data_IF_930104202262
#
_entry.id   IF_930104202262
#
_cell.length_a   1.000
_cell.length_b   1.000
_cell.length_c   1.000
_cell.angle_alpha   90.00
_cell.angle_beta   90.00
_cell.angle_gamma   90.00
#
_symmetry.space_group_name_H-M   'P 1'
#
loop_
_entity.id
_entity.type
_entity.pdbx_description
1 polymer ?
#
# COMPACT_ATOMS: atom_id res chain seq x y z
N UNK A 1 -19.99 -21.87 -74.51
CA UNK A 1 -19.47 -21.27 -73.48
C UNK A 1 -18.17 -21.44 -73.27
N UNK A 2 -17.25 -20.25 -73.51
CA UNK A 2 -15.94 -20.27 -73.33
C UNK A 2 -15.21 -20.30 -72.12
N UNK A 3 -13.91 -21.16 -72.23
CA UNK A 3 -13.55 -21.31 -71.02
C UNK A 3 -12.76 -19.86 -70.33
N UNK A 4 -12.27 -18.98 -70.89
CA UNK A 4 -12.38 -17.69 -70.20
C UNK A 4 -13.43 -17.57 -69.06
N UNK A 5 -14.40 -17.78 -68.84
CA UNK A 5 -15.32 -17.64 -67.97
C UNK A 5 -15.04 -18.04 -66.36
N UNK A 6 -14.53 -19.65 -66.70
CA UNK A 6 -14.91 -20.70 -65.53
C UNK A 6 -13.14 -20.32 -64.48
N UNK A 7 -12.23 -19.55 -65.78
CA UNK A 7 -10.66 -19.23 -65.07
C UNK A 7 -11.29 -17.63 -64.00
N UNK A 8 -12.03 -17.09 -64.50
CA UNK A 8 -12.85 -15.60 -63.75
C UNK A 8 -13.38 -15.99 -62.50
N UNK A 9 -13.87 -17.12 -62.80
CA UNK A 9 -14.85 -17.41 -61.42
C UNK A 9 -13.35 -18.14 -60.24
N UNK A 10 -12.28 -18.81 -61.35
CA UNK A 10 -11.80 -19.52 -59.78
C UNK A 10 -10.97 -18.65 -59.49
N UNK A 11 -10.72 -17.64 -60.01
CA UNK A 11 -9.31 -16.56 -59.23
C UNK A 11 -10.47 -15.79 -58.27
N UNK A 12 -11.64 -15.30 -58.87
CA UNK A 12 -12.37 -14.39 -57.60
C UNK A 12 -12.56 -15.64 -56.34
N UNK A 13 -13.09 -16.40 -57.03
CA UNK A 13 -13.65 -17.92 -55.74
C UNK A 13 -12.17 -17.79 -54.66
N UNK A 14 -11.05 -17.68 -55.43
CA UNK A 14 -9.67 -17.97 -54.69
C UNK A 14 -9.26 -16.78 -53.74
N UNK A 15 -9.62 -15.50 -54.68
CA UNK A 15 -9.42 -14.46 -53.79
C UNK A 15 -10.45 -14.03 -52.56
N UNK A 16 -11.55 -14.35 -52.86
CA UNK A 16 -12.49 -14.45 -51.42
C UNK A 16 -12.21 -15.28 -50.61
N UNK A 17 -11.25 -16.81 -50.98
CA UNK A 17 -10.93 -17.64 -50.12
C UNK A 17 -9.73 -17.01 -49.31
N UNK A 18 -8.67 -16.08 -49.61
CA UNK A 18 -7.99 -15.23 -49.26
C UNK A 18 -7.84 -14.82 -48.63
N UNK A 19 -8.92 -13.55 -48.87
CA UNK A 19 -9.37 -12.33 -47.87
C UNK A 19 -9.97 -12.94 -46.98
N UNK A 20 -11.14 -14.23 -46.47
CA UNK A 20 -11.75 -14.61 -45.45
C UNK A 20 -10.77 -15.13 -44.80
N UNK A 21 -9.53 -15.99 -45.47
CA UNK A 21 -8.38 -16.44 -44.16
C UNK A 21 -7.91 -15.45 -43.68
N UNK A 22 -7.46 -14.40 -44.63
CA UNK A 22 -7.08 -12.72 -43.98
C UNK A 22 -8.03 -12.42 -42.63
N UNK A 23 -9.37 -11.98 -43.02
CA UNK A 23 -9.75 -11.82 -41.82
C UNK A 23 -10.10 -12.64 -40.54
N UNK A 24 -10.09 -13.82 -40.52
CA UNK A 24 -9.94 -14.90 -39.77
C UNK A 24 -9.39 -15.01 -38.71
N UNK A 25 -7.80 -15.02 -39.37
CA UNK A 25 -6.55 -14.59 -38.57
C UNK A 25 -6.01 -13.45 -38.07
N UNK A 26 -7.09 -11.89 -38.35
CA UNK A 26 -6.97 -11.05 -37.80
C UNK A 26 -8.12 -10.74 -36.67
N UNK A 27 -8.70 -11.70 -36.83
CA UNK A 27 -9.92 -11.74 -35.76
C UNK A 27 -9.76 -12.54 -34.44
N UNK A 28 -8.70 -13.31 -34.96
CA UNK A 28 -8.34 -14.65 -33.66
C UNK A 28 -7.30 -13.77 -32.77
N UNK A 29 -5.96 -12.91 -33.53
CA UNK A 29 -4.92 -11.95 -33.56
C UNK A 29 -5.98 -11.18 -32.24
N UNK A 30 -7.00 -10.71 -32.53
CA UNK A 30 -7.61 -9.69 -31.60
C UNK A 30 -8.17 -9.70 -30.67
N UNK A 31 -8.64 -11.39 -30.52
CA UNK A 31 -9.46 -11.75 -29.62
C UNK A 31 -7.95 -12.68 -28.48
N UNK A 32 -7.05 -13.04 -29.17
CA UNK A 32 -5.88 -13.11 -28.02
C UNK A 32 -5.42 -12.06 -27.57
N UNK A 33 -5.36 -11.14 -27.89
CA UNK A 33 -5.22 -9.47 -27.62
C UNK A 33 -5.86 -8.93 -26.62
N UNK A 34 -7.23 -9.29 -26.48
CA UNK A 34 -8.37 -9.27 -25.66
C UNK A 34 -8.53 -9.84 -24.83
N UNK A 35 -7.69 -11.24 -24.71
CA UNK A 35 -8.06 -11.73 -23.63
C UNK A 35 -6.31 -11.71 -22.67
N UNK A 36 -6.00 -11.52 -23.27
CA UNK A 36 -4.15 -10.92 -22.72
C UNK A 36 -4.36 -9.88 -21.64
N UNK A 37 -5.02 -8.42 -22.47
CA UNK A 37 -5.49 -7.20 -21.93
C UNK A 37 -6.30 -7.44 -20.38
N UNK A 38 -7.26 -8.14 -20.87
CA UNK A 38 -8.10 -8.51 -19.72
C UNK A 38 -7.45 -9.11 -18.27
N UNK A 39 -6.65 -10.03 -18.90
CA UNK A 39 -6.03 -10.83 -17.43
C UNK A 39 -4.69 -10.00 -17.11
N UNK A 40 -3.93 -9.28 -17.77
CA UNK A 40 -2.90 -8.47 -17.54
C UNK A 40 -3.48 -7.40 -16.57
N UNK A 41 -4.61 -6.81 -16.76
CA UNK A 41 -5.17 -5.73 -16.24
C UNK A 41 -5.53 -6.38 -14.72
N UNK A 42 -6.58 -7.57 -14.97
CA UNK A 42 -7.00 -7.95 -13.87
C UNK A 42 -5.83 -8.54 -13.21
N UNK A 43 -4.64 -8.84 -13.00
CA UNK A 43 -3.62 -9.28 -12.34
C UNK A 43 -2.90 -8.40 -11.61
N UNK A 44 -2.92 -7.22 -11.98
CA UNK A 44 -2.27 -5.61 -11.62
C UNK A 44 -3.22 -5.28 -10.60
N UNK A 45 -4.57 -5.23 -10.55
CA UNK A 45 -5.69 -4.63 -9.77
C UNK A 45 -5.42 -5.32 -8.35
N UNK A 46 -5.26 -6.98 -8.35
CA UNK A 46 -5.22 -7.68 -7.60
C UNK A 46 -3.80 -7.38 -6.45
N UNK A 47 -3.19 -7.19 -7.35
CA UNK A 47 -1.27 -6.74 -6.60
C UNK A 47 -1.55 -5.66 -5.67
N UNK A 48 -2.42 -4.63 -6.62
CA UNK A 48 -2.72 -3.29 -5.82
C UNK A 48 -3.34 -3.52 -4.59
N UNK A 49 -4.18 -3.89 -4.57
CA UNK A 49 -5.43 -4.28 -3.97
C UNK A 49 -4.64 -4.92 -2.44
N UNK A 50 -4.03 -6.01 -2.77
CA UNK A 50 -3.47 -6.54 -1.54
C UNK A 50 -2.23 -5.88 -0.78
N UNK A 51 -1.46 -5.06 -1.49
CA UNK A 51 -0.60 -4.32 -0.92
C UNK A 51 -1.21 -2.95 -0.04
N UNK A 52 -2.46 -2.35 -0.59
CA UNK A 52 -3.11 -1.34 0.25
C UNK A 52 -3.51 -1.77 1.66
N UNK A 53 -4.18 -3.01 1.61
CA UNK A 53 -4.30 -4.22 2.73
C UNK A 53 -3.49 -4.85 3.96
N UNK A 54 -2.76 -5.11 3.43
CA UNK A 54 -1.24 -5.18 4.43
C UNK A 54 -0.54 -3.78 4.52
N UNK A 55 -1.37 -2.37 4.13
CA UNK A 55 -0.37 -1.48 4.52
C UNK A 55 -1.02 -0.69 5.70
N UNK A 56 -2.38 -0.71 5.76
CA UNK A 56 -3.25 -0.47 6.80
C UNK A 56 -2.96 -1.30 7.95
N UNK A 57 -2.98 -2.34 7.83
CA UNK A 57 -3.08 -3.61 9.11
C UNK A 57 -1.64 -3.26 9.94
N UNK A 58 -0.35 -2.86 8.68
CA UNK A 58 0.75 -2.46 9.48
C UNK A 58 0.97 -1.03 10.02
N UNK A 59 -0.01 -0.30 9.64
CA UNK A 59 -0.13 0.96 10.33
C UNK A 59 -1.04 0.97 11.45
N UNK A 60 -2.25 0.46 11.76
CA UNK A 60 -2.62 0.06 12.86
C UNK A 60 -2.23 -0.87 14.03
N UNK A 61 -1.01 -1.43 13.78
CA UNK A 61 -0.46 -2.72 14.42
C UNK A 61 0.83 -1.69 14.95
N UNK A 62 1.15 -0.74 14.42
CA UNK A 62 2.77 0.07 14.57
C UNK A 62 1.83 1.31 15.50
N UNK A 63 0.57 1.81 15.15
CA UNK A 63 -0.27 2.65 16.04
C UNK A 63 0.14 2.04 17.87
N UNK A 64 -0.63 0.69 17.89
CA UNK A 64 -1.33 -0.07 18.90
C UNK A 64 0.16 -0.45 19.86
N UNK A 65 1.44 -0.93 19.29
CA UNK A 65 2.84 -1.04 19.61
C UNK A 65 3.07 0.19 20.81
N UNK A 66 2.77 1.57 19.71
CA UNK A 66 2.79 2.81 19.96
C UNK A 66 2.51 3.32 21.20
N UNK A 67 1.20 3.08 21.41
CA UNK A 67 0.16 3.32 22.42
C UNK A 67 0.94 2.93 24.07
N UNK A 68 0.93 1.12 23.26
CA UNK A 68 1.23 0.34 24.43
C UNK A 68 2.90 0.89 24.94
N UNK A 69 3.50 0.97 24.28
CA UNK A 69 5.25 1.96 24.73
C UNK A 69 5.01 2.98 25.53
N UNK A 70 3.99 3.85 24.95
CA UNK A 70 3.55 4.88 25.78
C UNK A 70 3.32 4.88 27.17
N UNK A 71 2.77 3.97 27.25
CA UNK A 71 1.62 3.69 28.52
C UNK A 71 3.18 2.95 29.75
N UNK A 72 3.66 1.89 28.56
CA UNK A 72 4.82 1.67 29.76
C UNK A 72 5.31 2.47 30.35
N UNK A 73 6.32 3.38 29.52
CA UNK A 73 6.99 4.57 29.88
C UNK A 73 6.66 5.24 30.96
N UNK A 74 5.25 5.52 30.98
CA UNK A 74 4.16 6.88 31.64
C UNK A 74 4.46 5.52 33.05
N UNK A 75 4.13 4.55 33.26
CA UNK A 75 3.89 3.56 34.55
C UNK A 75 5.61 3.49 35.12
N UNK A 76 6.57 2.94 34.57
CA UNK A 76 7.94 3.33 34.73
C UNK A 76 8.14 4.34 35.54
N UNK A 77 7.86 5.52 34.62
CA UNK A 77 7.79 7.25 35.50
C UNK A 77 7.35 6.91 36.46
N UNK A 78 5.96 7.30 36.70
CA UNK A 78 5.25 6.84 37.90
C UNK A 78 5.90 6.17 38.93
N UNK A 79 6.34 4.62 38.72
CA UNK A 79 6.96 4.36 39.42
C UNK A 79 8.23 4.76 40.33
N UNK A 80 9.00 5.50 39.52
CA UNK A 80 9.86 6.34 40.06
C UNK A 80 9.59 7.31 40.78
N UNK A 81 8.46 8.13 40.49
CA UNK A 81 8.03 9.53 41.27
C UNK A 81 7.46 8.34 42.24
N UNK A 82 6.85 7.51 42.87
CA UNK A 82 6.43 6.79 43.64
C UNK A 82 7.10 6.22 44.83
N UNK A 83 8.71 5.49 44.37
CA UNK A 83 9.45 5.33 44.84
C UNK A 83 10.76 6.14 45.34
N UNK A 84 10.08 7.76 44.70
CA UNK A 84 10.54 8.94 45.38
C UNK A 84 10.34 9.31 46.40
N UNK A 85 8.10 9.65 46.83
CA UNK A 85 7.57 9.39 47.11
C UNK A 85 8.11 8.84 48.57
N UNK A 86 8.08 6.96 48.85
CA UNK A 86 8.28 6.78 49.65
C UNK A 86 9.60 6.37 50.67
N UNK A 87 10.13 7.55 49.78
CA UNK A 87 11.93 7.61 50.59
C UNK A 87 12.66 6.61 49.80
N UNK A 88 12.33 5.35 49.08
CA UNK A 88 13.18 4.85 48.59
C UNK A 88 14.18 5.08 47.49
N UNK A 89 14.19 5.89 46.73
CA UNK A 89 15.00 6.81 45.64
C UNK A 89 14.84 7.94 45.55
N UNK A 90 15.53 8.54 46.33
CA UNK A 90 15.39 10.24 46.26
C UNK A 90 16.36 10.57 45.33
N UNK A 91 15.34 11.03 44.08
CA UNK A 91 16.49 11.92 43.36
C UNK A 91 16.03 13.54 43.78
N UNK A 92 17.52 14.21 43.19
CA UNK A 92 17.50 15.35 43.24
C UNK A 92 16.06 16.24 42.96
N UNK A 93 16.20 17.31 43.07
CA UNK A 93 14.55 18.50 43.35
C UNK A 93 14.47 18.46 41.73
N UNK A 94 15.79 18.94 41.11
CA UNK A 94 16.05 19.56 39.50
C UNK A 94 15.40 17.87 38.92
N UNK A 95 15.89 16.50 38.86
CA UNK A 95 15.47 15.29 38.38
C UNK A 95 13.73 14.69 38.52
N UNK A 96 13.54 15.63 39.75
CA UNK A 96 11.92 14.87 40.10
C UNK A 96 11.13 16.00 38.99
N UNK A 97 11.67 17.56 39.43
CA UNK A 97 10.27 18.40 38.02
C UNK A 97 10.58 17.67 37.08
N UNK A 98 11.71 17.12 36.37
CA UNK A 98 12.17 16.11 35.10
C UNK A 98 11.09 15.43 34.86
N UNK A 99 10.93 14.46 35.61
CA UNK A 99 10.23 13.13 35.56
C UNK A 99 8.47 13.35 35.64
N UNK A 100 8.24 14.19 36.66
CA UNK A 100 7.16 14.54 36.79
C UNK A 100 6.19 15.85 35.72
N UNK A 101 7.29 16.37 34.40
CA UNK A 101 7.57 16.90 33.56
C UNK A 101 6.66 15.85 32.23
N UNK A 102 7.99 15.27 32.64
CA UNK A 102 8.11 13.60 31.54
C UNK A 102 6.66 12.88 31.97
N UNK A 103 6.21 12.64 33.04
CA UNK A 103 5.08 12.04 32.88
C UNK A 103 3.92 13.00 32.78
N UNK A 104 4.04 13.98 32.72
CA UNK A 104 2.61 15.03 32.13
C UNK A 104 2.42 14.97 30.69
N UNK A 105 3.80 15.54 29.96
CA UNK A 105 4.18 14.94 28.51
C UNK A 105 3.46 13.65 28.09
N UNK A 106 3.72 12.65 28.93
CA UNK A 106 3.51 10.82 28.18
C UNK A 106 1.89 11.43 28.27
N UNK A 107 1.62 11.39 29.73
CA UNK A 107 -0.43 11.66 29.51
C UNK A 107 -0.98 12.49 28.31
N UNK A 108 -0.20 13.42 28.16
CA UNK A 108 -0.84 14.82 26.77
C UNK A 108 -0.91 13.52 26.00
N UNK A 109 0.08 12.51 25.52
CA UNK A 109 0.41 12.21 24.19
C UNK A 109 -0.68 11.25 24.37
N UNK A 110 -0.97 10.46 25.29
CA UNK A 110 -1.86 9.54 25.06
C UNK A 110 -3.37 9.83 25.01
N UNK A 111 -4.11 11.42 25.73
CA UNK A 111 -5.00 11.58 25.71
C UNK A 111 -5.44 12.32 24.21
N UNK A 112 -4.26 12.98 23.71
CA UNK A 112 -4.25 13.44 22.14
C UNK A 112 -4.42 12.04 21.35
N UNK A 113 -3.79 10.46 21.52
CA UNK A 113 -4.51 9.67 20.53
C UNK A 113 -5.15 8.65 21.11
N UNK A 114 -6.28 9.34 22.20
CA UNK A 114 -7.13 8.45 22.60
C UNK A 114 -8.39 9.57 21.80
N UNK A 115 -8.20 10.77 22.27
CA UNK A 115 -9.42 12.13 21.43
C UNK A 115 -9.32 12.46 20.28
N UNK A 116 -7.97 11.60 19.49
CA UNK A 116 -8.30 11.45 18.06
C UNK A 116 -10.08 11.27 17.23
N UNK A 117 -10.09 11.90 16.81
CA UNK A 117 -11.50 10.89 15.89
C UNK A 117 -10.83 10.41 14.16
N UNK A 118 -11.93 9.47 14.04
CA UNK A 118 -11.81 8.40 13.24
C UNK A 118 -11.50 9.01 11.90
N UNK A 119 -11.93 10.43 11.60
CA UNK A 119 -11.54 11.09 10.20
C UNK A 119 -9.78 11.70 10.23
N UNK A 120 -9.62 11.92 11.62
CA UNK A 120 -7.98 11.96 11.20
C UNK A 120 -7.33 11.16 11.55
N UNK A 121 -7.68 10.37 12.09
CA UNK A 121 -6.63 8.89 12.08
C UNK A 121 -6.75 8.42 10.63
N UNK A 122 -7.68 8.15 9.29
CA UNK A 122 -7.96 8.32 8.43
C UNK A 122 -6.80 9.04 7.51
N UNK A 123 -7.04 10.16 7.95
CA UNK A 123 -6.10 11.28 6.99
C UNK A 123 -4.18 11.09 7.81
N UNK A 124 -4.15 10.86 8.42
CA UNK A 124 -2.85 10.42 8.86
C UNK A 124 -2.50 9.17 8.42
N UNK A 125 -3.19 7.83 8.19
CA UNK A 125 -2.84 6.65 7.51
C UNK A 125 -2.84 7.08 5.92
N UNK A 126 -3.72 7.81 5.60
CA UNK A 126 -3.67 8.03 4.08
C UNK A 126 -2.05 8.51 3.90
N UNK A 127 -2.02 9.59 4.58
CA UNK A 127 -0.34 10.32 4.65
C UNK A 127 0.67 9.29 4.65
N UNK A 128 0.31 8.85 5.68
CA UNK A 128 1.69 7.64 5.69
C UNK A 128 2.00 6.45 4.63
N UNK A 129 0.58 6.27 4.25
CA UNK A 129 0.52 5.16 2.99
C UNK A 129 1.03 5.81 1.57
N UNK A 130 0.99 7.22 1.64
CA UNK A 130 1.63 8.11 0.49
C UNK A 130 3.04 8.05 0.67
N UNK A 131 3.56 8.65 1.66
CA UNK A 131 5.36 8.52 2.04
C UNK A 131 5.48 7.21 1.80
N UNK A 132 4.94 5.85 2.67
CA UNK A 132 5.42 4.67 2.12
C UNK A 132 5.47 4.23 0.49
N UNK A 133 4.54 4.50 -0.32
CA UNK A 133 4.43 4.22 -1.50
C UNK A 133 5.85 4.96 -2.37
N UNK A 134 5.77 6.24 -2.13
CA UNK A 134 7.34 7.09 -2.24
C UNK A 134 8.34 6.56 -2.12
N UNK A 135 8.46 5.81 -1.04
CA UNK A 135 9.62 4.97 -0.35
C UNK A 135 10.16 3.57 -1.62
N UNK A 136 8.64 2.88 -1.61
CA UNK A 136 8.92 2.22 -2.04
C UNK A 136 9.18 2.02 -3.98
N UNK A 137 8.82 3.37 -4.28
CA UNK A 137 8.77 3.76 -5.64
C UNK A 137 10.71 4.05 -5.89
N UNK A 138 11.05 4.82 -5.31
CA UNK A 138 12.68 5.45 -4.79
C UNK A 138 13.51 3.79 -4.62
N UNK A 139 13.40 2.94 -4.22
CA UNK A 139 13.58 1.49 -3.43
C UNK A 139 13.67 0.91 -4.87
N UNK A 140 12.13 0.71 -5.50
CA UNK A 140 12.49 0.33 -7.04
C UNK A 140 13.23 0.80 -8.62
N UNK A 141 13.39 2.16 -8.31
CA UNK A 141 14.18 2.87 -9.28
C UNK A 141 15.64 2.44 -9.03
N UNK A 142 16.32 2.47 -7.31
CA UNK A 142 16.91 2.27 -7.13
C UNK A 142 17.61 0.73 -7.69
N UNK A 143 16.78 -0.11 -7.29
CA UNK A 143 17.52 -1.59 -7.92
C UNK A 143 17.41 -1.45 -9.66
N UNK A 144 16.62 -0.84 -10.30
CA UNK A 144 16.91 -1.22 -11.59
C UNK A 144 17.81 -0.05 -12.25
N UNK A 145 18.48 0.62 -11.30
CA UNK A 145 19.41 1.82 -11.67
C UNK A 145 20.96 0.76 -11.62
N UNK A 146 20.58 -0.33 -11.11
CA UNK A 146 21.75 -1.16 -10.17
C UNK A 146 21.39 -2.55 -10.82
N UNK A 147 21.58 -2.58 -12.24
CA UNK A 147 21.52 -4.08 -12.73
C UNK A 147 21.30 -3.25 -14.67
#
# INVERSE_FOLDING_TARGET
TKPRDLIDVLKNEAILYSEMKSFTVLFLILAVLSVVSTTVNAAGDNYERQGRISTKERFEERQLMRNERLKEMQTKKKEILDAHKSGRNLLERRDLEKVQKQVEMIQKKIDRAAGMDERDKRMMMEREMQKQKIRDERMSKDRYARR
#
